data_IF_232983990437
#
_entry.id   IF_232983990437
#
_cell.length_a   1.000
_cell.length_b   1.000
_cell.length_c   1.000
_cell.angle_alpha   90.00
_cell.angle_beta   90.00
_cell.angle_gamma   90.00
#
_symmetry.space_group_name_H-M   'P 1'
#
loop_
_entity.id
_entity.type
_entity.pdbx_description
1 polymer ?
#
# COMPACT_ATOMS: atom_id res chain seq x y z
N UNK A 1 2.11 20.71 19.16
CA UNK A 1 2.30 19.16 18.68
C UNK A 1 3.19 19.56 17.42
N UNK A 2 4.45 18.97 17.09
CA UNK A 2 5.14 19.28 15.81
C UNK A 2 4.61 18.54 15.10
N UNK A 3 4.17 19.03 13.75
CA UNK A 3 4.06 18.27 12.47
C UNK A 3 5.10 17.22 11.74
N UNK A 4 6.49 17.44 11.94
CA UNK A 4 7.33 16.67 11.50
C UNK A 4 7.65 15.96 12.35
N UNK A 5 7.61 15.74 13.80
CA UNK A 5 7.35 14.45 14.71
C UNK A 5 6.14 13.57 14.35
N UNK A 6 5.04 14.15 14.51
CA UNK A 6 3.53 13.30 13.67
C UNK A 6 3.43 12.45 12.38
N UNK A 7 4.24 13.87 11.57
CA UNK A 7 4.47 12.78 9.89
C UNK A 7 5.28 11.57 9.73
N UNK A 8 6.59 11.86 10.74
CA UNK A 8 7.75 10.66 10.74
C UNK A 8 6.79 9.84 11.49
N UNK A 9 6.31 9.62 12.56
CA UNK A 9 5.72 8.51 13.54
C UNK A 9 4.77 8.13 12.44
N UNK A 10 3.73 8.81 12.12
CA UNK A 10 2.63 7.76 11.28
C UNK A 10 3.34 7.34 10.23
N UNK A 11 4.42 7.87 9.24
CA UNK A 11 5.29 6.76 8.13
C UNK A 11 5.65 5.64 8.87
N UNK A 12 6.28 5.70 9.91
CA UNK A 12 7.03 4.80 10.38
C UNK A 12 6.02 3.65 10.96
N UNK A 13 5.38 4.05 11.50
CA UNK A 13 4.08 2.52 12.30
C UNK A 13 3.05 2.64 11.26
N UNK A 14 2.87 3.16 9.76
CA UNK A 14 1.95 2.75 8.52
C UNK A 14 2.96 1.21 8.08
N UNK A 15 2.03 0.69 8.21
CA UNK A 15 2.70 -1.25 7.72
C UNK A 15 1.98 -1.35 6.58
N UNK A 16 1.88 -1.62 5.75
CA UNK A 16 1.60 -2.54 4.47
C UNK A 16 2.09 -4.25 4.59
N UNK A 17 1.28 -5.51 4.80
CA UNK A 17 1.44 -6.59 5.07
C UNK A 17 0.51 -7.07 4.00
N UNK A 18 1.31 -7.66 2.59
CA UNK A 18 0.95 -8.65 1.98
C UNK A 18 1.18 -10.21 2.00
N UNK A 19 -0.11 -10.47 1.84
CA UNK A 19 -0.23 -12.23 1.92
C UNK A 19 -0.84 -13.06 0.09
N UNK A 20 -0.65 -14.15 0.55
CA UNK A 20 -1.54 -14.66 -0.69
C UNK A 20 -2.83 -14.99 -0.84
N UNK A 21 -3.50 -14.52 -0.01
CA UNK A 21 -4.74 -14.69 0.31
C UNK A 21 -5.66 -12.81 0.06
N UNK A 22 -5.02 -12.18 0.86
CA UNK A 22 -5.28 -10.58 1.43
C UNK A 22 -3.92 -9.66 0.86
N UNK A 23 -4.39 -8.44 0.99
CA UNK A 23 -3.45 -7.23 1.50
C UNK A 23 -4.13 -6.88 2.51
N UNK A 24 -3.19 -6.58 3.52
CA UNK A 24 -3.73 -5.95 4.82
C UNK A 24 -2.73 -4.36 5.18
N UNK A 25 -3.60 -3.60 5.52
CA UNK A 25 -3.03 -1.67 5.62
C UNK A 25 -3.06 -1.46 7.27
N UNK A 26 -2.31 -1.07 7.80
CA UNK A 26 -2.45 -0.73 9.20
C UNK A 26 -2.09 0.84 9.05
N UNK A 27 -2.78 1.69 9.64
CA UNK A 27 -2.50 3.09 9.37
C UNK A 27 -2.45 3.96 10.72
N UNK A 28 -1.79 4.67 11.26
CA UNK A 28 -1.94 5.10 12.45
C UNK A 28 -2.35 6.58 12.20
N UNK A 29 -3.38 7.01 12.50
CA UNK A 29 -3.91 8.02 12.31
C UNK A 29 -3.72 9.29 13.16
N UNK A 30 -3.81 9.06 14.19
CA UNK A 30 -2.58 9.55 15.09
C UNK A 30 -2.32 9.15 16.47
N UNK A 31 -1.57 9.47 17.29
CA UNK A 31 -0.90 8.60 18.75
C UNK A 31 -1.31 7.45 19.14
N UNK A 32 -2.96 7.86 19.44
CA UNK A 32 -3.67 6.88 20.28
C UNK A 32 -4.89 6.26 19.34
N UNK A 33 -4.80 5.85 18.30
CA UNK A 33 -5.45 5.27 17.11
C UNK A 33 -5.02 5.00 15.78
N UNK A 34 -4.82 3.61 15.56
CA UNK A 34 -5.05 3.15 14.11
C UNK A 34 -6.12 3.01 13.56
N UNK A 35 -5.81 2.61 12.16
CA UNK A 35 -7.66 1.83 11.27
C UNK A 35 -6.37 0.21 10.90
N UNK A 36 -7.29 -0.59 10.96
CA UNK A 36 -6.76 -1.49 9.91
C UNK A 36 -7.95 -1.82 9.10
N UNK A 37 -7.15 -1.94 7.97
CA UNK A 37 -8.01 -2.20 6.53
C UNK A 37 -7.17 -3.39 5.77
N UNK A 38 -8.43 -4.32 5.08
CA UNK A 38 -7.67 -5.17 4.52
C UNK A 38 -8.81 -5.84 3.12
N UNK A 39 -8.24 -6.14 2.17
CA UNK A 39 -9.14 -6.14 1.14
C UNK A 39 -8.17 -7.74 0.87
N UNK A 40 -9.22 -8.70 -0.08
CA UNK A 40 -8.78 -9.65 -0.27
C UNK A 40 -8.19 -9.61 -1.53
N UNK A 41 -7.01 -10.44 -2.11
CA UNK A 41 -6.04 -10.73 -3.07
C UNK A 41 -6.97 -10.86 -4.27
N UNK A 42 -7.95 -11.54 -3.92
CA UNK A 42 -8.93 -11.62 -5.48
C UNK A 42 -9.79 -10.79 -5.51
N UNK A 43 -9.90 -9.49 -5.11
CA UNK A 43 -11.04 -8.43 -5.15
C UNK A 43 -10.15 -7.41 -5.69
N UNK A 44 -8.59 -7.21 -5.67
CA UNK A 44 -7.65 -6.24 -5.98
C UNK A 44 -8.19 -6.08 -8.07
N UNK A 45 -8.32 -5.30 -8.25
CA UNK A 45 -9.23 -4.54 -9.64
C UNK A 45 -7.73 -4.31 -10.22
N UNK A 46 -6.93 -3.31 -9.30
CA UNK A 46 -6.23 -2.15 -10.52
C UNK A 46 -4.84 -1.81 -8.99
N UNK A 47 -3.45 -2.16 -9.14
CA UNK A 47 -2.39 -1.40 -8.62
C UNK A 47 -1.75 -0.14 -9.70
N UNK A 48 -1.58 1.05 -8.74
CA UNK A 48 -0.91 1.59 -9.88
C UNK A 48 0.29 2.22 -8.67
N UNK A 49 1.13 2.50 -9.22
CA UNK A 49 2.57 3.32 -8.80
C UNK A 49 2.22 4.57 -9.41
N UNK A 50 2.98 5.72 -8.58
CA UNK A 50 3.20 7.34 -8.96
C UNK A 50 3.94 8.14 -8.54
N UNK A 51 5.33 8.71 -9.16
CA UNK A 51 6.38 9.00 -8.37
C UNK A 51 5.83 10.66 -8.16
N UNK A 52 5.93 11.35 -6.74
CA UNK A 52 5.73 12.27 -6.21
C UNK A 52 6.93 13.52 -6.58
N UNK A 53 7.21 13.47 -8.07
CA UNK A 53 8.60 14.64 -8.37
C UNK A 53 9.81 13.90 -8.96
N UNK A 54 10.83 14.80 -8.87
CA UNK A 54 12.29 14.15 -9.37
C UNK A 54 12.89 13.47 -8.30
N UNK A 55 12.79 14.16 -7.03
CA UNK A 55 13.59 13.77 -5.93
C UNK A 55 13.17 12.29 -5.51
N UNK A 56 11.72 12.01 -5.72
CA UNK A 56 10.95 10.48 -5.86
C UNK A 56 11.70 9.82 -6.41
N UNK A 57 12.13 9.73 -7.51
CA UNK A 57 12.49 9.11 -8.59
C UNK A 57 14.01 8.40 -8.46
N UNK A 58 14.74 9.36 -7.89
CA UNK A 58 16.12 9.37 -7.18
C UNK A 58 16.08 8.48 -6.14
N UNK A 59 14.95 8.92 -5.47
CA UNK A 59 15.24 7.82 -3.89
C UNK A 59 14.45 6.79 -4.22
N UNK A 60 13.93 6.90 -5.05
CA UNK A 60 12.87 5.40 -5.66
C UNK A 60 11.80 5.94 -4.31
N UNK A 61 11.30 6.86 -4.39
CA UNK A 61 9.87 6.61 -3.26
C UNK A 61 8.82 7.56 -3.75
N UNK A 62 7.53 6.60 -3.62
CA UNK A 62 6.38 7.10 -4.57
C UNK A 62 5.47 7.16 -3.65
N UNK A 63 4.01 6.71 -4.02
CA UNK A 63 3.10 6.50 -3.83
C UNK A 63 2.32 5.44 -4.36
N UNK A 64 1.64 4.23 -3.57
CA UNK A 64 0.89 3.42 -4.20
C UNK A 64 -0.69 3.19 -4.17
N UNK A 65 -1.53 3.36 -4.76
CA UNK A 65 -3.07 3.48 -4.67
C UNK A 65 -3.32 1.82 -5.18
N UNK A 66 -4.24 0.92 -4.56
CA UNK A 66 -4.92 0.07 -4.61
C UNK A 66 -6.36 0.21 -4.78
N UNK A 67 -7.34 -0.04 -5.64
CA UNK A 67 -7.90 -0.07 -6.06
C UNK A 67 -8.95 -1.57 -6.04
N UNK A 68 -10.04 -1.84 -5.82
CA UNK A 68 -11.05 -2.98 -5.44
C UNK A 68 -12.24 -3.28 -5.57
N UNK A 69 -12.36 -3.95 -6.22
CA UNK A 69 -14.22 -4.23 -6.60
C UNK A 69 -15.04 -4.36 -5.66
N UNK A 70 -16.46 -3.67 -5.72
CA UNK A 70 -17.05 -3.72 -5.24
C UNK A 70 -17.26 -2.64 -3.85
N UNK A 71 -17.24 -2.76 -2.80
CA UNK A 71 -17.51 -2.41 -1.72
C UNK A 71 -16.27 -2.91 -0.73
N UNK A 72 -15.48 -3.58 -1.32
CA UNK A 72 -14.56 -3.28 -0.34
C UNK A 72 -13.09 -2.12 -0.24
N UNK A 73 -12.42 -1.94 0.20
CA UNK A 73 -11.90 -0.46 0.98
C UNK A 73 -10.88 -0.27 -0.42
N UNK A 74 -10.89 0.92 -0.62
CA UNK A 74 -9.45 1.26 -1.66
C UNK A 74 -8.20 1.69 -0.82
N UNK A 75 -7.09 1.37 -1.22
CA UNK A 75 -5.74 2.08 -0.06
C UNK A 75 -5.12 2.51 -1.47
N UNK A 76 -4.84 4.13 -0.83
CA UNK A 76 -4.20 4.67 -1.01
C UNK A 76 -2.82 5.15 0.68
N UNK A 77 -1.36 4.42 -0.41
CA UNK A 77 -0.43 4.32 0.56
C UNK A 77 0.80 5.56 -0.39
N UNK A 78 1.31 6.76 0.82
CA UNK A 78 1.74 7.59 0.67
C UNK A 78 3.04 7.74 0.87
N UNK A 79 4.28 8.30 0.05
CA UNK A 79 5.49 8.10 0.58
C UNK A 79 6.11 6.91 0.66
N UNK A 80 5.53 6.09 0.28
CA UNK A 80 6.51 4.45 0.18
C UNK A 80 7.76 4.48 -0.93
N UNK A 81 8.64 3.78 0.13
CA UNK A 81 10.03 3.10 -1.14
C UNK A 81 9.41 2.37 -1.71
N UNK A 82 10.24 2.25 -2.97
CA UNK A 82 10.08 1.27 -4.14
C UNK A 82 8.69 0.67 -4.08
N UNK A 83 7.56 2.27 -4.43
CA UNK A 83 6.38 1.61 -4.92
C UNK A 83 6.33 1.11 -6.04
N UNK A 84 7.49 0.89 -7.50
CA UNK A 84 6.89 0.18 -8.66
C UNK A 84 7.57 -1.63 -8.02
N UNK A 85 8.05 -1.91 -7.43
CA UNK A 85 8.95 -3.12 -6.65
C UNK A 85 7.22 -3.73 -5.89
N UNK A 86 6.67 -3.11 -5.33
CA UNK A 86 5.80 -3.23 -4.82
C UNK A 86 4.24 -3.80 -5.70
N UNK A 87 4.22 -2.83 -6.18
CA UNK A 87 3.39 -2.79 -7.58
C UNK A 87 3.28 -4.61 -8.20
N UNK A 88 4.86 -4.31 -8.61
CA UNK A 88 5.18 -5.62 -9.32
C UNK A 88 4.65 -7.03 -8.67
N UNK A 89 5.09 -7.09 -7.43
CA UNK A 89 5.17 -8.08 -6.51
C UNK A 89 3.55 -8.42 -6.00
N UNK A 90 2.59 -7.42 -6.19
CA UNK A 90 1.30 -7.59 -5.73
C UNK A 90 0.34 -7.91 -6.93
N UNK A 91 0.83 -7.47 -8.39
CA UNK A 91 0.59 -8.17 -9.94
C UNK A 91 1.02 -9.25 -9.58
N UNK A 92 2.15 -9.82 -9.37
CA UNK A 92 2.64 -11.15 -9.44
C UNK A 92 1.81 -12.25 -8.97
N UNK A 93 1.49 -11.84 -7.51
CA UNK A 93 0.76 -12.71 -6.71
C UNK A 93 -0.67 -12.73 -7.17
N UNK A 94 -1.72 -11.63 -7.76
CA UNK A 94 -2.93 -11.56 -8.11
C UNK A 94 -2.61 -12.55 -9.63
N UNK A 95 -1.61 -12.69 -10.70
CA UNK A 95 -1.82 -13.39 -11.63
C UNK A 95 -1.21 -15.20 -11.10
N UNK A 96 -0.77 -15.17 -10.10
CA UNK A 96 -0.29 -16.30 -9.45
C UNK A 96 -1.64 -17.44 -8.62
N UNK A 97 -2.59 -16.34 -8.28
CA UNK A 97 -4.05 -16.70 -7.89
C UNK A 97 -5.13 -17.11 -8.71
N UNK A 98 -4.65 -16.28 -10.33
CA UNK A 98 -5.30 -16.60 -10.97
C UNK A 98 -4.99 -17.86 -11.55
N UNK A 99 -3.92 -18.32 -12.03
CA UNK A 99 -2.86 -19.38 -12.65
C UNK A 99 -3.65 -20.44 -11.49
N UNK A 100 -4.09 -20.79 -10.08
CA UNK A 100 -4.39 -21.24 -9.09
C UNK A 100 -2.94 -21.76 -8.77
N UNK A 101 -1.73 -21.19 -8.97
CA UNK A 101 -0.45 -21.62 -8.36
C UNK A 101 -0.54 -21.53 -7.17
N UNK A 102 -1.49 -20.89 -6.21
CA UNK A 102 -1.45 -20.75 -5.00
C UNK A 102 -3.06 -20.09 -4.33
#
# INVERSE_FOLDING_TARGET
MNILITTIVKWYYSVVVVTDRRVVVVKLENAFYHSYSEARLEKIEDVTHSTINFWGNLFDVGNLDIDTAGHEIDFRLKTLPRPRELQDLINDLIDMKKKGKI
#
